data_IF_925984571322
#
_entry.id   IF_925984571322
#
_cell.length_a   1.000
_cell.length_b   1.000
_cell.length_c   1.000
_cell.angle_alpha   90.00
_cell.angle_beta   90.00
_cell.angle_gamma   90.00
#
_symmetry.space_group_name_H-M   'P 1'
#
loop_
_entity.id
_entity.type
_entity.pdbx_description
1 polymer ?
#
# COMPACT_ATOMS: atom_id res chain seq x y z
N UNK A 1 36.87 38.13 -49.35
CA UNK A 1 35.56 38.77 -47.91
C UNK A 1 34.43 38.06 -48.13
N UNK A 2 34.11 38.02 -47.13
CA UNK A 2 32.94 37.47 -46.18
C UNK A 2 31.78 38.46 -46.76
N UNK A 3 30.64 37.76 -46.67
CA UNK A 3 29.18 38.95 -46.63
C UNK A 3 28.56 38.42 -45.95
N UNK A 4 27.98 39.48 -45.03
CA UNK A 4 26.78 39.29 -43.90
C UNK A 4 25.57 39.54 -44.82
N UNK A 5 24.32 39.04 -44.42
CA UNK A 5 23.46 38.94 -45.78
C UNK A 5 22.27 38.84 -44.70
N UNK A 6 21.42 39.44 -45.00
CA UNK A 6 19.77 38.82 -44.11
C UNK A 6 19.47 37.58 -44.35
N UNK A 7 19.42 36.75 -43.75
CA UNK A 7 19.06 35.05 -42.98
C UNK A 7 17.39 35.31 -43.57
N UNK A 8 17.59 34.40 -44.73
CA UNK A 8 16.47 33.95 -45.36
C UNK A 8 16.80 32.15 -45.59
N UNK A 9 16.07 31.90 -44.45
CA UNK A 9 16.01 29.91 -44.76
C UNK A 9 15.91 29.45 -46.24
N UNK A 10 15.31 29.95 -47.40
CA UNK A 10 14.13 29.42 -48.45
C UNK A 10 16.27 29.79 -49.09
N UNK A 11 16.57 30.66 -49.58
CA UNK A 11 17.16 31.32 -50.32
C UNK A 11 18.52 30.60 -49.57
N UNK A 12 18.98 30.75 -48.16
CA UNK A 12 20.03 30.09 -47.86
C UNK A 12 20.52 28.40 -48.01
N UNK A 13 19.59 27.52 -47.32
CA UNK A 13 20.06 26.81 -47.96
C UNK A 13 19.88 25.83 -49.51
N UNK A 14 19.10 26.63 -50.42
CA UNK A 14 19.14 26.70 -52.12
C UNK A 14 20.31 26.95 -52.47
N UNK A 15 21.48 27.14 -51.56
CA UNK A 15 22.41 28.30 -52.38
C UNK A 15 22.43 29.34 -52.90
N UNK A 16 20.98 29.92 -53.14
CA UNK A 16 20.58 31.26 -53.64
C UNK A 16 21.16 32.55 -52.59
N UNK A 17 22.34 32.85 -52.25
CA UNK A 17 22.90 34.27 -51.63
C UNK A 17 22.76 35.05 -52.19
N UNK A 18 23.41 35.19 -53.45
CA UNK A 18 22.61 36.36 -54.39
C UNK A 18 20.98 36.72 -54.17
N UNK A 19 20.16 36.28 -53.71
CA UNK A 19 18.80 36.92 -53.53
C UNK A 19 18.50 37.03 -51.92
N UNK A 20 19.63 36.93 -51.25
CA UNK A 20 19.23 37.38 -49.94
C UNK A 20 20.22 39.19 -50.03
N UNK A 21 19.87 40.32 -49.27
CA UNK A 21 19.77 41.54 -49.66
C UNK A 21 21.12 41.49 -48.47
N UNK A 22 22.64 42.12 -49.20
CA UNK A 22 23.48 42.55 -48.24
C UNK A 22 23.53 43.25 -47.47
N UNK A 23 24.15 42.89 -46.12
CA UNK A 23 23.83 44.25 -45.16
C UNK A 23 25.68 44.46 -45.23
N UNK A 24 27.10 43.81 -45.17
CA UNK A 24 28.23 44.42 -44.95
C UNK A 24 28.99 43.13 -45.78
N UNK A 25 30.38 43.60 -46.02
CA UNK A 25 31.52 43.10 -46.66
C UNK A 25 32.47 42.65 -45.39
N UNK A 26 33.08 41.84 -44.85
CA UNK A 26 34.80 41.76 -43.97
C UNK A 26 35.41 40.67 -44.08
N UNK A 27 36.62 41.08 -43.55
CA UNK A 27 37.57 40.60 -44.26
C UNK A 27 38.17 39.31 -43.93
N UNK A 28 37.67 39.24 -42.12
CA UNK A 28 37.51 38.33 -41.39
C UNK A 28 36.50 37.51 -41.36
N UNK A 29 36.74 35.84 -40.86
CA UNK A 29 35.86 35.49 -40.49
C UNK A 29 34.47 35.82 -39.69
N UNK A 30 33.42 35.93 -39.76
CA UNK A 30 32.27 36.37 -38.86
C UNK A 30 32.62 35.25 -37.63
N UNK A 31 32.11 36.00 -36.72
CA UNK A 31 32.16 35.05 -35.10
C UNK A 31 30.62 34.70 -34.66
N UNK A 32 30.76 33.66 -34.83
CA UNK A 32 29.31 32.91 -34.12
C UNK A 32 28.87 32.82 -33.09
N UNK A 33 29.72 33.80 -31.76
CA UNK A 33 29.33 33.84 -30.80
C UNK A 33 28.85 35.70 -30.47
N UNK A 34 29.10 36.50 -31.58
CA UNK A 34 28.90 38.00 -31.05
C UNK A 34 27.84 38.18 -31.67
N UNK A 35 27.50 39.77 -31.14
CA UNK A 35 26.15 40.48 -31.65
C UNK A 35 27.29 41.49 -32.88
N UNK A 36 26.15 41.88 -33.52
CA UNK A 36 27.23 42.47 -35.13
C UNK A 36 26.31 43.99 -34.96
N UNK A 37 27.15 44.90 -34.32
CA UNK A 37 26.71 46.36 -34.46
C UNK A 37 26.87 46.79 -36.17
N UNK A 38 25.98 47.59 -37.20
CA UNK A 38 26.31 47.97 -38.50
C UNK A 38 25.41 48.80 -38.23
N UNK A 39 25.72 50.03 -38.52
CA UNK A 39 25.51 51.37 -39.00
C UNK A 39 24.33 51.66 -38.13
N UNK A 40 24.38 51.44 -36.95
CA UNK A 40 23.73 51.74 -35.76
C UNK A 40 22.43 50.73 -35.68
N UNK A 41 22.21 49.29 -36.20
CA UNK A 41 21.79 48.07 -35.96
C UNK A 41 22.18 47.30 -35.89
N UNK A 42 21.68 46.52 -34.49
CA UNK A 42 22.14 45.29 -33.68
C UNK A 42 21.87 43.85 -34.85
N UNK A 43 22.50 43.13 -34.88
CA UNK A 43 22.20 41.67 -35.60
C UNK A 43 22.94 40.45 -35.09
N UNK A 44 22.00 39.10 -35.08
CA UNK A 44 22.47 38.25 -34.40
C UNK A 44 23.32 37.43 -35.99
N UNK A 45 23.70 36.72 -35.80
CA UNK A 45 24.06 35.30 -36.68
C UNK A 45 22.94 34.15 -36.47
N UNK A 46 22.70 33.60 -37.51
CA UNK A 46 21.29 32.57 -38.20
C UNK A 46 21.97 31.40 -38.61
N UNK A 47 22.88 31.48 -39.97
CA UNK A 47 23.04 30.28 -40.07
C UNK A 47 24.59 30.72 -41.48
N UNK A 48 25.55 29.80 -41.40
CA UNK A 48 26.83 30.08 -41.86
C UNK A 48 27.13 29.03 -42.83
N UNK A 49 27.87 29.72 -43.94
CA UNK A 49 28.64 28.79 -45.32
C UNK A 49 29.77 29.12 -45.44
N UNK A 50 30.54 28.31 -45.18
CA UNK A 50 32.07 28.80 -44.98
C UNK A 50 32.35 28.16 -46.92
N UNK A 51 32.04 27.77 -47.18
CA UNK A 51 32.47 27.46 -48.69
C UNK A 51 32.03 28.42 -49.86
N UNK A 52 31.32 29.01 -49.30
CA UNK A 52 30.32 30.30 -50.16
C UNK A 52 31.21 31.64 -49.46
N UNK A 53 31.62 31.56 -47.84
CA UNK A 53 32.18 32.62 -47.34
C UNK A 53 31.12 33.98 -46.94
N UNK A 54 29.32 33.04 -47.10
CA UNK A 54 28.30 33.79 -46.46
C UNK A 54 27.71 33.41 -44.99
N UNK A 55 27.50 34.94 -44.37
CA UNK A 55 27.15 34.55 -43.19
C UNK A 55 25.39 35.47 -43.15
N UNK A 56 24.45 34.52 -42.68
CA UNK A 56 23.19 34.98 -42.85
C UNK A 56 22.84 35.32 -41.55
N UNK A 57 22.55 36.94 -41.26
CA UNK A 57 22.40 37.30 -40.34
C UNK A 57 20.94 38.23 -39.73
N UNK A 58 20.39 38.19 -38.73
CA UNK A 58 18.97 38.59 -38.56
C UNK A 58 19.05 40.13 -37.82
N UNK A 59 18.20 41.07 -38.03
CA UNK A 59 18.37 42.44 -37.43
C UNK A 59 17.49 41.97 -36.22
N UNK A 60 18.26 42.40 -34.91
CA UNK A 60 17.68 42.39 -33.56
C UNK A 60 17.19 43.45 -32.71
N UNK A 61 16.81 43.53 -31.81
CA UNK A 61 16.52 44.99 -30.81
C UNK A 61 16.73 44.13 -29.22
N UNK A 62 17.68 44.67 -29.03
CA UNK A 62 18.00 44.28 -28.00
C UNK A 62 17.41 45.43 -26.47
N UNK A 63 16.44 44.81 -25.33
CA UNK A 63 16.32 45.80 -24.40
C UNK A 63 17.28 45.85 -23.43
N UNK A 64 18.16 47.01 -23.43
CA UNK A 64 19.45 47.31 -22.19
C UNK A 64 18.13 47.44 -21.17
N UNK A 65 17.14 47.55 -20.54
CA UNK A 65 16.94 47.58 -19.13
C UNK A 65 15.61 46.97 -18.78
N UNK A 66 15.17 45.84 -19.27
CA UNK A 66 14.55 44.99 -18.93
C UNK A 66 13.65 44.68 -17.57
N UNK A 67 12.61 44.91 -17.32
CA UNK A 67 11.61 44.36 -16.16
C UNK A 67 11.27 42.36 -15.98
N UNK A 68 12.21 42.42 -14.85
CA UNK A 68 11.36 41.13 -14.07
C UNK A 68 9.82 40.40 -15.10
N UNK A 69 10.28 39.40 -15.44
CA UNK A 69 8.84 38.74 -15.72
C UNK A 69 9.04 37.23 -15.53
N UNK A 70 7.72 37.35 -15.27
CA UNK A 70 7.44 35.42 -14.72
C UNK A 70 6.76 35.07 -15.96
N UNK A 71 7.16 34.11 -16.19
CA UNK A 71 6.78 33.12 -17.56
C UNK A 71 7.34 31.40 -17.21
N UNK A 72 6.21 31.02 -17.73
CA UNK A 72 6.43 29.14 -17.84
C UNK A 72 7.74 28.98 -18.52
N UNK A 73 8.05 29.86 -19.10
CA UNK A 73 9.65 29.51 -20.08
C UNK A 73 10.86 30.27 -19.83
N UNK A 74 11.96 29.67 -19.88
CA UNK A 74 13.24 30.98 -19.56
C UNK A 74 12.98 31.67 -20.56
N UNK A 75 12.07 32.83 -20.39
CA UNK A 75 12.60 33.90 -21.86
C UNK A 75 13.83 34.77 -21.52
N UNK A 76 14.82 35.12 -22.29
CA UNK A 76 16.04 35.82 -22.71
C UNK A 76 15.15 37.47 -22.67
N UNK A 77 15.42 38.05 -20.84
CA UNK A 77 14.56 39.41 -21.01
C UNK A 77 15.57 40.10 -22.15
N UNK A 78 16.81 40.07 -22.50
CA UNK A 78 17.34 41.39 -23.38
C UNK A 78 17.10 41.35 -25.28
N UNK A 79 16.70 40.03 -25.54
CA UNK A 79 16.13 39.53 -26.65
C UNK A 79 15.26 39.11 -26.73
N UNK A 80 14.13 38.30 -26.06
CA UNK A 80 13.20 38.02 -26.36
C UNK A 80 13.17 36.27 -26.73
N UNK A 81 14.25 35.51 -27.01
CA UNK A 81 14.33 34.02 -26.93
C UNK A 81 14.17 33.27 -25.71
N UNK A 82 13.53 31.94 -26.74
CA UNK A 82 12.81 31.52 -25.23
C UNK A 82 13.93 30.29 -25.22
N UNK A 83 14.36 29.53 -24.02
CA UNK A 83 14.78 28.46 -23.98
C UNK A 83 13.67 27.39 -23.42
N UNK A 84 13.85 26.67 -24.45
CA UNK A 84 12.71 25.35 -24.69
C UNK A 84 13.38 24.27 -23.68
N UNK A 85 14.82 24.22 -23.39
CA UNK A 85 15.25 22.96 -22.68
C UNK A 85 15.68 23.29 -21.03
N UNK A 86 15.15 25.10 -20.65
CA UNK A 86 15.33 25.60 -19.50
C UNK A 86 14.39 24.35 -18.32
N UNK A 87 13.90 23.36 -18.55
CA UNK A 87 13.03 22.69 -17.36
C UNK A 87 14.39 21.34 -17.22
N UNK A 88 15.37 21.24 -17.69
CA UNK A 88 16.20 20.37 -17.26
C UNK A 88 17.35 21.17 -16.23
N UNK A 89 17.31 22.36 -16.55
CA UNK A 89 18.18 23.11 -15.86
C UNK A 89 18.23 22.65 -14.06
N UNK A 90 19.51 22.52 -13.54
CA UNK A 90 19.70 22.83 -12.17
C UNK A 90 19.01 23.80 -11.27
N UNK A 91 18.40 23.26 -10.52
CA UNK A 91 17.78 24.41 -9.06
C UNK A 91 19.00 25.33 -8.39
N UNK A 92 20.34 24.76 -8.60
CA UNK A 92 21.57 25.28 -7.98
C UNK A 92 22.19 26.45 -8.77
N UNK A 93 21.83 26.61 -9.74
CA UNK A 93 22.63 27.72 -10.96
C UNK A 93 21.56 28.62 -10.69
N UNK A 94 21.96 30.27 -10.16
CA UNK A 94 21.12 31.28 -10.61
C UNK A 94 21.52 32.25 -12.19
N UNK A 95 22.60 31.74 -13.01
CA UNK A 95 23.16 32.35 -14.11
C UNK A 95 22.66 31.78 -15.20
N UNK A 96 22.65 32.01 -16.33
CA UNK A 96 22.57 31.40 -17.33
C UNK A 96 23.05 32.51 -18.60
N UNK A 97 23.75 32.32 -19.97
CA UNK A 97 24.12 32.78 -20.71
C UNK A 97 23.18 32.68 -22.45
N UNK A 98 22.61 33.59 -22.68
CA UNK A 98 22.14 33.33 -24.00
C UNK A 98 22.46 33.21 -25.00
N UNK A 99 21.78 31.64 -25.75
CA UNK A 99 22.46 31.54 -26.89
C UNK A 99 22.05 32.25 -27.99
N UNK A 100 20.88 32.91 -28.41
CA UNK A 100 20.76 34.03 -29.05
C UNK A 100 21.32 35.51 -29.21
N UNK A 101 21.69 36.11 -27.83
CA UNK A 101 22.05 37.29 -27.99
C UNK A 101 23.83 37.15 -27.29
N UNK A 102 24.19 36.16 -26.09
CA UNK A 102 25.40 36.33 -25.42
C UNK A 102 24.99 37.00 -23.84
N UNK A 103 23.82 37.47 -23.51
CA UNK A 103 23.71 37.81 -22.96
C UNK A 103 23.54 36.76 -21.28
N UNK A 104 23.74 37.47 -20.57
CA UNK A 104 23.75 36.76 -18.91
C UNK A 104 22.38 37.08 -17.86
N UNK A 105 21.91 36.24 -17.58
CA UNK A 105 20.60 36.23 -17.13
C UNK A 105 20.47 35.68 -15.66
N UNK A 106 20.29 35.90 -14.96
CA UNK A 106 19.60 35.57 -13.65
C UNK A 106 18.38 34.91 -13.84
N UNK A 107 18.30 33.75 -13.28
CA UNK A 107 16.69 33.38 -13.15
C UNK A 107 16.81 32.29 -11.87
N UNK A 108 14.76 32.34 -11.12
CA UNK A 108 14.87 31.62 -10.14
C UNK A 108 13.59 30.43 -10.80
N UNK A 109 14.40 29.24 -10.28
CA UNK A 109 12.97 28.25 -10.79
C UNK A 109 12.11 27.71 -9.73
N UNK A 110 11.03 27.97 -9.61
CA UNK A 110 9.80 27.27 -9.31
C UNK A 110 9.23 26.19 -9.57
N UNK A 111 8.46 25.50 -8.46
CA UNK A 111 8.28 23.86 -9.08
C UNK A 111 7.44 23.70 -8.35
N UNK A 112 6.18 23.14 -8.85
CA UNK A 112 4.70 22.91 -8.04
C UNK A 112 4.10 21.13 -8.46
N UNK A 113 4.22 20.83 -7.30
CA UNK A 113 4.19 19.47 -7.45
C UNK A 113 2.53 18.91 -6.78
N UNK A 114 1.85 18.62 -7.74
CA UNK A 114 0.36 18.21 -7.15
C UNK A 114 0.16 16.72 -7.24
N UNK A 115 -0.91 16.27 -6.07
CA UNK A 115 -0.80 14.92 -6.22
C UNK A 115 -2.49 14.25 -6.08
N UNK A 116 -3.24 13.61 -7.00
CA UNK A 116 -4.34 13.49 -7.09
C UNK A 116 -4.59 12.03 -7.05
N UNK A 117 -5.31 11.78 -5.61
CA UNK A 117 -5.61 10.30 -5.32
C UNK A 117 -6.42 9.43 -5.60
N UNK A 118 -6.29 8.33 -6.49
CA UNK A 118 -6.85 7.59 -7.11
C UNK A 118 -8.09 6.65 -6.23
N UNK A 119 -9.16 6.72 -5.93
CA UNK A 119 -9.95 5.40 -5.44
C UNK A 119 -9.67 4.40 -6.14
N UNK A 120 -9.27 3.60 -6.04
CA UNK A 120 -9.31 1.81 -6.40
C UNK A 120 -11.18 1.22 -5.53
N UNK A 121 -11.25 0.66 -6.33
CA UNK A 121 -12.97 -0.02 -5.67
C UNK A 121 -12.25 -0.84 -4.42
N UNK A 122 -12.78 -0.40 -3.10
CA UNK A 122 -12.29 -1.25 -1.91
C UNK A 122 -13.11 -3.10 -2.19
N UNK A 123 -12.05 -3.72 -1.88
CA UNK A 123 -12.74 -5.25 -2.16
C UNK A 123 -13.31 -5.49 -0.55
N UNK A 124 -14.41 -4.46 0.05
CA UNK A 124 -14.60 -4.55 1.63
C UNK A 124 -15.39 -6.19 1.75
N UNK A 125 -14.90 -6.91 1.78
CA UNK A 125 -15.27 -8.40 2.03
C UNK A 125 -16.10 -8.20 3.48
N UNK A 126 -17.09 -7.59 3.58
CA UNK A 126 -17.74 -7.34 4.79
C UNK A 126 -18.32 -8.61 5.02
N UNK A 127 -18.40 -8.89 6.60
CA UNK A 127 -18.43 -9.74 7.51
C UNK A 127 -19.82 -9.97 7.04
N UNK A 128 -21.06 -11.53 7.17
CA UNK A 128 -22.03 -11.91 7.31
C UNK A 128 -22.64 -11.07 8.77
N UNK A 129 -23.26 -10.55 8.93
CA UNK A 129 -23.72 -10.53 10.64
C UNK A 129 -25.01 -11.19 10.88
N UNK A 130 -24.94 -12.45 11.21
CA UNK A 130 -26.20 -12.97 11.91
C UNK A 130 -25.93 -13.38 12.97
N UNK A 131 -27.19 -13.99 13.76
CA UNK A 131 -27.15 -14.45 15.38
C UNK A 131 -28.12 -15.43 15.60
N UNK A 132 -27.54 -16.66 15.84
CA UNK A 132 -28.70 -17.28 16.32
C UNK A 132 -28.62 -17.53 18.34
N UNK A 133 -29.79 -18.21 18.90
CA UNK A 133 -30.36 -17.64 20.23
C UNK A 133 -30.80 -18.86 20.88
N UNK A 134 -30.05 -19.24 21.86
CA UNK A 134 -30.76 -20.27 22.74
C UNK A 134 -31.70 -19.91 23.35
N UNK A 135 -32.75 -19.98 23.35
CA UNK A 135 -34.10 -19.46 24.54
C UNK A 135 -34.28 -20.58 25.53
N UNK A 136 -33.74 -20.18 27.01
CA UNK A 136 -33.66 -20.77 27.95
C UNK A 136 -34.93 -20.89 28.42
N UNK A 137 -36.26 -20.70 28.20
CA UNK A 137 -37.23 -21.46 28.84
C UNK A 137 -37.88 -23.04 28.34
N UNK A 138 -37.41 -22.88 27.38
CA UNK A 138 -37.45 -24.37 26.05
C UNK A 138 -36.43 -25.09 25.63
N UNK A 139 -35.76 -24.75 26.19
CA UNK A 139 -33.98 -25.19 25.76
C UNK A 139 -34.21 -25.49 24.10
N UNK A 140 -34.38 -24.81 23.65
CA UNK A 140 -34.53 -24.65 22.28
C UNK A 140 -33.68 -23.61 21.29
N UNK A 141 -32.69 -24.32 20.54
CA UNK A 141 -32.12 -23.31 19.70
C UNK A 141 -32.78 -22.74 18.49
N UNK A 142 -33.01 -21.39 18.55
CA UNK A 142 -33.33 -20.36 17.25
C UNK A 142 -32.04 -20.25 16.42
N UNK A 143 -32.82 -20.75 15.54
CA UNK A 143 -31.91 -20.45 13.96
C UNK A 143 -32.10 -19.00 13.48
N UNK A 144 -31.30 -18.72 12.92
CA UNK A 144 -30.69 -17.01 12.33
C UNK A 144 -32.08 -16.88 11.63
N UNK A 145 -32.36 -18.07 10.19
CA UNK A 145 -33.98 -17.27 9.64
C UNK A 145 -35.49 -17.33 10.27
N UNK A 146 -35.45 -17.24 12.00
CA UNK A 146 -36.57 -17.33 12.69
C UNK A 146 -36.23 -16.01 13.67
N UNK A 147 -35.22 -15.00 13.35
CA UNK A 147 -34.52 -14.07 14.01
C UNK A 147 -34.92 -13.22 13.50
N UNK A 148 -36.41 -12.58 13.41
CA UNK A 148 -36.45 -11.25 12.74
C UNK A 148 -36.21 -9.57 13.40
N UNK A 149 -36.25 -9.54 14.46
CA UNK A 149 -35.00 -8.56 15.28
C UNK A 149 -34.65 -8.52 16.32
N UNK A 150 -33.35 -8.00 16.65
CA UNK A 150 -32.73 -7.54 18.22
C UNK A 150 -32.78 -5.99 18.49
N UNK A 151 -33.90 -5.74 19.59
CA UNK A 151 -33.79 -4.49 19.78
C UNK A 151 -32.30 -4.41 21.00
N UNK A 152 -31.57 -3.82 20.75
CA UNK A 152 -30.22 -3.24 22.38
C UNK A 152 -31.03 -2.46 22.93
N UNK A 153 -31.46 -1.70 22.65
CA UNK A 153 -31.96 -0.30 23.52
C UNK A 153 -33.60 -0.90 24.48
N UNK A 154 -34.14 -1.42 24.00
CA UNK A 154 -35.64 -1.74 24.74
C UNK A 154 -35.55 -3.10 25.07
N UNK A 155 -34.10 -4.02 24.45
CA UNK A 155 -34.07 -4.98 25.12
C UNK A 155 -35.00 -6.00 25.04
N UNK A 156 -35.66 -6.42 23.53
CA UNK A 156 -36.44 -7.07 22.78
C UNK A 156 -35.82 -7.60 21.72
N UNK A 157 -36.27 -9.23 21.38
CA UNK A 157 -35.79 -9.92 20.45
C UNK A 157 -37.41 -10.17 19.84
N UNK A 158 -37.74 -10.05 18.61
CA UNK A 158 -38.69 -10.55 17.75
C UNK A 158 -38.01 -12.08 17.04
N UNK A 159 -38.86 -13.03 17.49
CA UNK A 159 -38.84 -14.10 17.08
C UNK A 159 -40.14 -14.82 15.99
N UNK A 160 -39.51 -15.67 15.21
CA UNK A 160 -40.73 -16.55 14.87
C UNK A 160 -40.81 -18.21 15.81
N UNK A 161 -41.59 -18.23 16.57
CA UNK A 161 -41.32 -19.67 16.99
C UNK A 161 -43.73 -20.11 16.93
N UNK A 162 -43.38 -21.30 16.62
CA UNK A 162 -44.73 -21.98 16.95
C UNK A 162 -45.16 -22.02 18.24
N UNK A 163 -45.83 -21.30 18.76
CA UNK A 163 -46.25 -21.01 20.15
C UNK A 163 -47.62 -20.66 20.08
N UNK A 164 -48.52 -21.34 20.54
CA UNK A 164 -49.68 -21.64 20.87
C UNK A 164 -50.98 -20.93 19.35
N UNK A 165 -50.13 -21.80 18.41
CA UNK A 165 -50.61 -21.27 16.68
C UNK A 165 -50.53 -19.96 16.19
N UNK A 166 -49.10 -19.12 16.93
CA UNK A 166 -48.92 -18.14 16.12
C UNK A 166 -47.57 -18.05 16.18
N UNK A 167 -47.28 -17.44 15.04
CA UNK A 167 -46.06 -17.42 14.29
C UNK A 167 -44.71 -16.41 14.98
N UNK A 168 -45.22 -14.77 14.87
CA UNK A 168 -44.58 -14.00 15.38
C UNK A 168 -44.49 -13.85 16.78
N UNK A 169 -43.31 -13.44 17.68
CA UNK A 169 -43.81 -13.04 19.00
C UNK A 169 -42.40 -12.38 19.48
N UNK A 170 -42.50 -11.23 20.28
CA UNK A 170 -41.48 -10.54 20.98
C UNK A 170 -41.36 -11.24 22.72
N UNK A 171 -40.29 -11.28 22.32
CA UNK A 171 -39.90 -11.56 23.87
C UNK A 171 -38.68 -10.62 24.58
N UNK A 172 -38.31 -11.24 26.05
CA UNK A 172 -37.65 -10.20 26.52
C UNK A 172 -36.04 -10.92 26.24
N UNK A 173 -35.09 -9.76 25.55
CA UNK A 173 -34.09 -10.30 25.26
C UNK A 173 -33.07 -11.56 26.14
N UNK A 174 -33.50 -11.00 27.82
CA UNK A 174 -33.03 -11.66 29.12
C UNK A 174 -33.33 -13.27 28.87
N UNK A 175 -34.28 -13.55 28.25
CA UNK A 175 -35.08 -14.89 27.77
C UNK A 175 -34.26 -15.81 27.04
N UNK A 176 -32.98 -14.95 26.28
CA UNK A 176 -32.19 -15.76 25.15
C UNK A 176 -30.96 -15.39 25.54
N UNK A 177 -29.67 -16.26 25.17
CA UNK A 177 -28.67 -16.35 24.96
C UNK A 177 -28.50 -15.97 23.73
N UNK A 178 -27.88 -14.76 23.04
CA UNK A 178 -27.27 -14.78 21.65
C UNK A 178 -26.04 -15.30 21.35
N UNK A 179 -25.65 -15.86 20.39
CA UNK A 179 -24.57 -16.19 19.72
C UNK A 179 -24.38 -15.54 18.31
N UNK A 180 -23.08 -15.26 17.88
CA UNK A 180 -22.67 -14.59 17.05
C UNK A 180 -22.07 -15.01 15.73
N UNK A 181 -22.39 -15.35 14.81
CA UNK A 181 -21.53 -16.09 13.46
C UNK A 181 -20.24 -15.06 13.41
N UNK A 182 -18.93 -16.21 13.62
CA UNK A 182 -17.75 -15.52 13.88
C UNK A 182 -17.22 -15.52 12.30
N UNK A 183 -18.11 -15.32 10.79
CA UNK A 183 -17.37 -15.59 9.56
C UNK A 183 -17.42 -16.61 9.05
N UNK A 184 -16.73 -18.00 10.01
CA UNK A 184 -16.09 -18.74 9.43
C UNK A 184 -17.02 -19.68 9.19
N UNK A 185 -16.66 -21.13 8.56
CA UNK A 185 -17.27 -22.03 8.30
C UNK A 185 -16.57 -23.31 8.14
N UNK A 186 -16.99 -24.43 8.78
CA UNK A 186 -16.50 -25.83 9.23
C UNK A 186 -15.57 -26.29 7.47
N UNK A 187 -15.23 -27.34 7.90
CA UNK A 187 -14.85 -28.03 7.00
C UNK A 187 -16.40 -28.75 6.02
N UNK A 188 -17.37 -28.89 6.61
CA UNK A 188 -18.70 -29.39 5.95
C UNK A 188 -19.74 -28.32 5.59
N UNK A 189 -19.37 -26.95 5.41
CA UNK A 189 -19.97 -25.75 5.08
C UNK A 189 -20.68 -25.25 6.73
N UNK A 190 -20.74 -26.22 7.55
CA UNK A 190 -21.57 -25.71 8.54
C UNK A 190 -21.47 -24.44 9.30
N UNK A 191 -22.02 -23.15 9.63
CA UNK A 191 -21.48 -21.72 10.01
C UNK A 191 -20.80 -21.85 11.66
N UNK A 192 -19.65 -21.12 11.72
CA UNK A 192 -19.28 -21.47 13.14
C UNK A 192 -20.18 -20.35 14.16
N UNK A 193 -20.44 -20.47 14.92
CA UNK A 193 -20.76 -19.37 16.05
C UNK A 193 -19.98 -19.47 17.40
N UNK A 194 -20.51 -18.40 18.63
CA UNK A 194 -19.56 -17.98 19.99
C UNK A 194 -20.87 -19.30 20.19
N UNK A 195 -20.15 -20.01 21.63
CA UNK A 195 -20.38 -21.81 21.87
C UNK A 195 -20.63 -22.71 21.10
N UNK A 196 -19.99 -22.57 19.85
CA UNK A 196 -19.91 -24.07 19.13
C UNK A 196 -19.00 -24.67 19.54
N UNK A 197 -18.78 -26.08 19.67
CA UNK A 197 -17.53 -27.09 20.01
C UNK A 197 -17.16 -27.49 18.68
N UNK A 198 -16.02 -26.86 18.82
CA UNK A 198 -14.78 -27.51 17.37
C UNK A 198 -14.09 -28.16 17.29
N UNK A 199 -13.35 -29.04 16.40
CA UNK A 199 -12.35 -30.35 16.94
C UNK A 199 -11.58 -29.95 15.45
N UNK A 200 -10.54 -29.82 15.65
CA UNK A 200 -9.39 -29.43 15.17
C UNK A 200 -8.00 -30.05 15.18
N UNK A 201 -7.03 -30.71 14.21
CA UNK A 201 -5.83 -30.51 14.48
C UNK A 201 -4.86 -29.48 14.11
N UNK A 202 -4.03 -29.20 15.38
CA UNK A 202 -2.89 -28.27 14.91
C UNK A 202 -1.32 -28.92 15.16
N UNK A 203 -0.40 -28.50 14.62
CA UNK A 203 0.97 -28.87 14.56
C UNK A 203 1.53 -27.68 16.19
N UNK A 204 1.61 -28.73 17.10
CA UNK A 204 2.01 -28.02 17.84
C UNK A 204 3.41 -28.48 18.65
N UNK A 205 3.94 -27.62 19.44
CA UNK A 205 5.48 -28.00 20.15
C UNK A 205 5.24 -29.06 20.62
N UNK A 206 5.55 -30.30 20.55
CA UNK A 206 5.69 -31.26 21.50
C UNK A 206 6.86 -31.92 22.11
N UNK A 207 7.96 -31.66 21.72
CA UNK A 207 9.10 -31.50 22.50
C UNK A 207 10.41 -31.01 21.84
N UNK A 208 11.86 -30.83 22.67
CA UNK A 208 12.82 -30.36 21.73
C UNK A 208 13.86 -31.51 22.25
N UNK A 209 14.54 -31.46 20.44
CA UNK A 209 15.96 -32.55 20.40
C UNK A 209 17.14 -31.87 20.40
N UNK A 210 18.07 -31.69 21.07
CA UNK A 210 19.51 -31.62 21.07
C UNK A 210 20.46 -32.35 20.22
N UNK A 211 21.14 -31.54 19.42
CA UNK A 211 22.35 -32.35 18.26
C UNK A 211 23.73 -31.83 18.68
N UNK A 212 24.28 -33.03 19.67
CA UNK A 212 25.50 -32.18 19.67
C UNK A 212 26.80 -31.90 18.53
N UNK A 213 27.39 -30.66 18.75
CA UNK A 213 28.04 -30.11 17.83
C UNK A 213 29.72 -30.02 18.17
N UNK A 214 30.26 -30.06 17.38
CA UNK A 214 31.62 -29.70 17.57
C UNK A 214 32.07 -29.10 19.04
N UNK A 215 31.86 -27.52 19.42
CA UNK A 215 31.81 -26.89 19.95
C UNK A 215 30.58 -26.65 20.95
N UNK A 216 29.47 -27.21 21.29
CA UNK A 216 28.41 -26.88 21.77
C UNK A 216 26.71 -28.00 21.55
N UNK A 217 25.87 -27.63 22.02
CA UNK A 217 24.64 -28.26 21.61
C UNK A 217 24.15 -27.38 20.88
N UNK A 218 23.18 -28.01 19.54
CA UNK A 218 22.24 -27.00 19.08
C UNK A 218 20.58 -27.82 19.53
N UNK A 219 19.66 -26.81 20.00
CA UNK A 219 18.50 -27.15 20.21
C UNK A 219 16.94 -26.96 18.98
N UNK A 220 16.56 -28.11 18.51
CA UNK A 220 15.43 -28.02 17.80
C UNK A 220 13.80 -28.17 18.33
N UNK A 221 12.96 -27.67 17.99
CA UNK A 221 12.23 -27.57 18.25
C UNK A 221 11.56 -28.91 17.89
N UNK A 222 10.66 -29.94 18.57
CA UNK A 222 10.11 -31.09 17.63
C UNK A 222 8.51 -30.88 18.16
N UNK A 223 7.80 -30.92 16.42
CA UNK A 223 6.67 -30.56 16.38
C UNK A 223 5.61 -31.90 16.07
N UNK A 224 4.31 -31.82 16.71
CA UNK A 224 3.27 -33.20 16.34
C UNK A 224 2.12 -32.91 15.75
N UNK A 225 1.55 -33.52 15.52
CA UNK A 225 -0.15 -33.13 15.00
C UNK A 225 -0.93 -33.66 16.65
N UNK A 226 -1.66 -32.70 17.41
CA UNK A 226 -2.57 -32.32 18.47
C UNK A 226 -3.70 -32.62 17.81
N UNK A 227 -4.75 -33.32 18.51
CA UNK A 227 -6.00 -32.94 18.12
C UNK A 227 -6.83 -31.75 19.21
N UNK A 228 -7.15 -30.71 18.85
CA UNK A 228 -7.86 -29.75 19.88
C UNK A 228 -9.61 -29.93 19.76
N UNK A 229 -9.65 -29.30 21.17
CA UNK A 229 -11.28 -29.33 21.43
C UNK A 229 -11.34 -28.77 21.99
N UNK A 230 -12.11 -27.80 21.90
CA UNK A 230 -12.49 -26.72 22.61
C UNK A 230 -14.17 -25.68 22.35
N UNK A 231 -14.26 -24.72 22.83
CA UNK A 231 -15.57 -23.45 22.80
C UNK A 231 -14.99 -22.67 22.17
N UNK A 232 -15.58 -22.30 21.18
CA UNK A 232 -15.57 -20.73 20.79
C UNK A 232 -15.96 -19.63 21.74
N UNK A 233 -15.44 -19.32 21.47
CA UNK A 233 -15.11 -17.63 22.10
C UNK A 233 -14.74 -16.31 21.81
N UNK A 234 -15.56 -15.46 21.77
CA UNK A 234 -14.72 -14.35 22.09
C UNK A 234 -14.89 -13.23 22.44
N UNK A 235 -13.44 -12.58 22.30
CA UNK A 235 -12.43 -12.07 23.54
C UNK A 235 -11.20 -11.65 23.63
N UNK A 236 -10.76 -10.99 24.41
CA UNK A 236 -9.35 -10.97 24.54
C UNK A 236 -8.34 -11.60 24.72
N UNK A 237 -7.26 -12.25 23.55
CA UNK A 237 -6.37 -13.11 23.80
C UNK A 237 -4.95 -12.33 23.92
N UNK A 238 -4.15 -12.82 24.92
CA UNK A 238 -2.66 -12.01 25.24
C UNK A 238 -1.64 -12.89 23.99
N UNK A 239 -1.30 -12.24 23.18
CA UNK A 239 -0.37 -12.48 22.21
C UNK A 239 1.00 -11.84 22.59
N UNK A 240 2.54 -12.46 22.42
CA UNK A 240 3.79 -11.88 23.20
C UNK A 240 4.01 -10.56 22.88
N UNK A 241 2.99 -9.90 21.49
CA UNK A 241 3.41 -8.46 21.46
C UNK A 241 1.97 -7.79 21.08
N UNK A 242 0.75 -8.32 21.43
CA UNK A 242 0.15 -7.38 21.21
C UNK A 242 -1.33 -8.34 22.02
N UNK A 243 -1.99 -7.61 22.29
CA UNK A 243 -3.63 -7.79 22.80
C UNK A 243 -4.43 -7.99 21.82
N UNK A 244 -4.95 -8.84 21.41
CA UNK A 244 -5.93 -8.68 20.25
C UNK A 244 -7.20 -9.02 20.47
N UNK A 245 -8.37 -8.50 19.88
CA UNK A 245 -10.08 -8.48 20.70
C UNK A 245 -10.51 -9.74 19.27
N UNK A 246 -10.64 -10.71 19.51
CA UNK A 246 -11.21 -11.84 18.42
C UNK A 246 -11.80 -13.21 18.72
N UNK A 247 -12.25 -13.68 18.22
CA UNK A 247 -12.41 -15.40 17.82
C UNK A 247 -11.34 -15.96 18.16
N UNK A 248 -11.63 -17.23 18.95
CA UNK A 248 -10.66 -18.20 19.76
C UNK A 248 -11.18 -19.56 20.25
N UNK A 249 -10.84 -20.25 20.15
CA UNK A 249 -11.05 -21.79 20.73
C UNK A 249 -10.61 -21.58 22.09
N UNK A 250 -11.33 -21.67 23.40
CA UNK A 250 -11.08 -21.68 24.49
C UNK A 250 -10.95 -23.82 24.67
N UNK A 251 -9.56 -23.58 25.41
CA UNK A 251 -9.86 -25.29 25.84
C UNK A 251 -8.37 -24.89 26.92
N UNK A 252 -8.94 -25.79 28.37
CA UNK A 252 -7.99 -26.27 28.84
C UNK A 252 -6.90 -27.17 28.77
N UNK A 253 -7.16 -28.05 27.82
CA UNK A 253 -6.14 -28.72 27.15
C UNK A 253 -4.74 -27.85 26.78
N UNK A 254 -3.85 -28.63 27.30
CA UNK A 254 -2.19 -28.05 27.26
C UNK A 254 -1.38 -29.19 26.58
N UNK A 255 -0.34 -29.19 26.01
CA UNK A 255 0.65 -29.78 25.82
C UNK A 255 2.02 -29.56 26.62
N UNK A 256 2.15 -30.80 27.13
CA UNK A 256 3.29 -31.04 29.00
C UNK A 256 4.28 -31.44 27.71
N UNK A 257 5.54 -30.94 27.73
CA UNK A 257 6.44 -31.73 26.79
C UNK A 257 7.87 -31.58 28.00
N UNK A 258 8.88 -32.41 27.78
CA UNK A 258 9.77 -32.57 28.40
C UNK A 258 11.05 -32.07 27.90
N UNK A 259 11.96 -31.27 27.87
CA UNK A 259 13.58 -30.85 26.89
C UNK A 259 14.15 -31.97 26.67
N UNK A 260 13.95 -33.16 26.93
CA UNK A 260 14.49 -34.01 26.36
C UNK A 260 13.71 -35.51 25.77
N UNK A 261 14.00 -34.86 24.53
CA UNK A 261 13.58 -36.45 23.55
C UNK A 261 14.98 -36.20 22.21
N UNK A 262 15.62 -37.34 22.24
CA UNK A 262 16.79 -37.73 21.26
C UNK A 262 18.35 -36.67 21.54
N UNK A 263 19.50 -36.85 22.77
CA UNK A 263 20.78 -36.42 22.26
C UNK A 263 21.51 -36.07 23.50
N UNK A 264 22.11 -36.85 23.78
CA UNK A 264 23.52 -36.65 24.49
C UNK A 264 24.10 -35.76 25.35
N UNK A 265 23.03 -35.09 26.17
CA UNK A 265 23.55 -34.03 27.24
C UNK A 265 24.23 -35.63 28.54
N UNK A 266 24.33 -34.26 29.17
CA UNK A 266 25.43 -34.65 30.78
C UNK A 266 24.02 -35.26 31.35
N UNK A 267 24.26 -36.70 32.16
CA UNK A 267 24.00 -37.23 32.92
C UNK A 267 23.25 -36.65 34.10
N UNK A 268 23.96 -35.34 34.80
CA UNK A 268 23.45 -34.64 35.41
C UNK A 268 22.38 -33.11 35.06
N UNK A 269 21.74 -33.41 33.54
CA UNK A 269 20.66 -32.64 34.07
C UNK A 269 19.27 -32.89 34.17
N UNK A 270 18.94 -32.53 35.08
CA UNK A 270 17.23 -32.75 35.69
C UNK A 270 16.22 -32.22 34.04
N UNK A 271 15.38 -32.87 33.87
CA UNK A 271 14.35 -33.29 32.98
C UNK A 271 13.79 -31.34 33.70
N UNK A 272 13.19 -30.50 32.80
CA UNK A 272 12.45 -29.42 32.79
C UNK A 272 11.05 -29.86 32.36
N UNK A 273 10.13 -29.50 32.82
CA UNK A 273 8.71 -30.02 32.39
C UNK A 273 8.15 -29.05 31.96
N UNK A 274 7.60 -28.61 30.61
CA UNK A 274 7.53 -27.09 30.02
C UNK A 274 5.63 -27.42 29.78
N UNK A 275 4.82 -26.85 29.59
CA UNK A 275 3.51 -26.73 29.31
C UNK A 275 2.96 -25.45 28.49
N UNK A 276 2.13 -25.80 27.61
CA UNK A 276 2.31 -24.72 26.39
C UNK A 276 0.14 -25.01 26.03
N UNK A 277 -0.31 -23.72 26.44
CA UNK A 277 -1.71 -23.88 26.53
C UNK A 277 -1.99 -23.47 24.88
N UNK A 278 -3.15 -24.47 24.53
CA UNK A 278 -3.89 -24.73 23.21
C UNK A 278 -4.69 -24.03 23.10
N UNK A 279 -5.30 -23.16 24.07
CA UNK A 279 -5.93 -22.05 23.44
C UNK A 279 -5.75 -20.86 22.21
N UNK A 280 -6.15 -21.49 21.12
CA UNK A 280 -5.69 -20.71 19.97
C UNK A 280 -6.75 -19.29 19.45
N UNK A 281 -6.61 -18.51 19.02
CA UNK A 281 -7.36 -17.77 17.57
C UNK A 281 -7.91 -18.26 16.67
N UNK A 282 -9.24 -18.47 16.14
CA UNK A 282 -9.80 -18.92 15.26
C UNK A 282 -9.24 -18.06 13.46
N UNK A 283 -8.91 -18.98 12.82
CA UNK A 283 -8.21 -18.77 11.56
C UNK A 283 -8.75 -19.35 10.40
N UNK A 284 -8.51 -18.65 9.64
CA UNK A 284 -9.34 -18.81 8.38
C UNK A 284 -9.06 -20.10 7.54
N UNK A 285 -7.78 -20.72 7.52
CA UNK A 285 -6.92 -21.48 6.80
C UNK A 285 -6.56 -22.75 8.16
N UNK A 286 -7.61 -23.31 9.01
CA UNK A 286 -7.79 -24.13 9.53
C UNK A 286 -8.87 -25.14 9.42
N UNK A 287 -8.71 -26.54 8.74
CA UNK A 287 -10.53 -27.06 8.91
C UNK A 287 -10.77 -27.69 10.34
N UNK A 288 -11.46 -26.75 10.86
CA UNK A 288 -12.60 -26.89 11.61
C UNK A 288 -13.49 -27.68 11.53
N UNK A 289 -14.16 -28.73 12.51
CA UNK A 289 -15.59 -29.51 12.41
C UNK A 289 -16.32 -28.88 13.78
N UNK A 290 -17.04 -28.80 13.48
CA UNK A 290 -18.41 -28.17 14.94
C UNK A 290 -18.73 -29.61 15.00
N UNK A 291 -19.29 -30.11 15.93
CA UNK A 291 -18.92 -31.08 16.98
C UNK A 291 -20.17 -31.27 17.66
N UNK A 292 -20.64 -30.21 18.02
CA UNK A 292 -22.16 -29.82 18.88
C UNK A 292 -21.68 -27.75 19.30
N UNK A 293 -22.51 -27.87 20.53
CA UNK A 293 -22.41 -26.22 21.30
C UNK A 293 -22.75 -26.42 23.19
N UNK A 294 -22.54 -25.77 23.03
CA UNK A 294 -22.29 -25.62 24.87
C UNK A 294 -24.16 -25.63 25.97
N UNK A 295 -24.97 -25.23 24.67
CA UNK A 295 -26.31 -25.80 25.10
C UNK A 295 -26.89 -27.16 25.09
N UNK A 296 -27.05 -27.60 23.63
CA UNK A 296 -27.60 -28.77 23.39
C UNK A 296 -26.16 -30.36 23.85
N UNK A 297 -24.99 -30.00 24.25
CA UNK A 297 -24.35 -30.92 24.05
C UNK A 297 -23.34 -30.91 25.02
N UNK A 298 -23.48 -30.85 26.43
CA UNK A 298 -23.24 -30.40 27.71
C UNK A 298 -22.42 -31.56 28.13
N UNK A 299 -22.22 -32.59 27.15
CA UNK A 299 -21.55 -33.97 27.35
C UNK A 299 -20.47 -33.90 26.73
N UNK A 300 -20.01 -33.29 25.77
CA UNK A 300 -19.12 -32.89 24.92
C UNK A 300 -18.08 -31.99 25.60
N UNK A 301 -18.42 -31.59 26.81
CA UNK A 301 -17.59 -30.92 27.76
C UNK A 301 -16.85 -31.27 29.10
N UNK A 302 -17.59 -32.68 29.54
CA UNK A 302 -17.11 -33.23 30.52
C UNK A 302 -15.79 -34.34 29.59
N UNK A 303 -14.67 -34.25 30.20
CA UNK A 303 -13.61 -34.93 30.05
C UNK A 303 -13.86 -36.04 29.66
N UNK A 304 -13.24 -37.24 29.14
CA UNK A 304 -13.15 -38.93 29.04
C UNK A 304 -11.88 -39.04 29.36
#
# INVERSE_FOLDING_TARGET
>A
MWQLRIYDMKHFWDNNYHLMELVKEVAEEPDKDSIYEIDGRTYRWCAFSPEHKVCGIKEITLNTEPDDVDDDYLTCPYCGSIDHDAWERSADDDTVECGSCGSTIEYQRNVQITYTPIHTRRDTKMREIKFRAWYIPREEMVQPDRLESINFDTKVLGVYMPIENKGFHRFRMSDFILMQYTGLKDRNGVDIYEGDIVSYTSNEKVGERKVMQRRGYDTYAVYGEVEIRGVVKFGTINRPFEKGLLYYVDTDKSVSYDTYFWGSGKKSDRPEMKSSNLTKSLKTNVDYQVIGNVYENLELLEDK
#
